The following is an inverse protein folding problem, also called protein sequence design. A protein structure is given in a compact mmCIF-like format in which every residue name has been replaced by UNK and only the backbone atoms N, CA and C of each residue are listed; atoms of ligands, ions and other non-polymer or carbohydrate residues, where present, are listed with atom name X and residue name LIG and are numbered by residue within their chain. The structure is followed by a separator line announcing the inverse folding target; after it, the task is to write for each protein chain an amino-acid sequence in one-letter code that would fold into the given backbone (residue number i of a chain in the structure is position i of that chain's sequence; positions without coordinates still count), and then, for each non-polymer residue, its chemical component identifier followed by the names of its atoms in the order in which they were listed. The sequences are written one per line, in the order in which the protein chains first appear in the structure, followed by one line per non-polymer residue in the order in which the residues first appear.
data_IF_636924992452
#
_entry.id   IF_636924992452
#
_cell.length_a   1.000
_cell.length_b   1.000
_cell.length_c   1.000
_cell.angle_alpha   90.00
_cell.angle_beta   90.00
_cell.angle_gamma   90.00
#
_symmetry.space_group_name_H-M   'P 1'
#
loop_
_entity.id
_entity.type
_entity.pdbx_description
1 polymer ?
#
# COMPACT_ATOMS: atom_id res chain seq x y z
N UNK A 1 2.12 18.96 -1.66
CA UNK A 1 2.24 17.73 -2.03
C UNK A 1 1.51 16.84 -0.91
N UNK A 2 1.04 15.53 -1.46
CA UNK A 2 1.17 14.57 0.19
C UNK A 2 0.90 12.97 -0.43
N UNK A 3 1.12 12.14 0.35
CA UNK A 3 1.07 11.02 -0.46
C UNK A 3 -0.36 10.11 0.13
N UNK A 4 -1.01 9.71 -0.66
CA UNK A 4 -2.39 9.62 -0.36
C UNK A 4 -2.86 7.89 -0.78
N UNK A 5 -3.46 6.71 0.49
CA UNK A 5 -3.82 6.00 -0.06
C UNK A 5 -5.02 5.38 -0.95
N UNK A 6 -4.87 4.92 -1.97
CA UNK A 6 -6.26 4.27 -2.59
C UNK A 6 -6.35 2.99 -2.96
N UNK A 7 -7.29 2.72 -3.48
CA UNK A 7 -7.82 1.38 -3.62
C UNK A 7 -6.92 1.16 -4.96
N UNK A 8 -6.57 -0.38 -5.58
CA UNK A 8 -6.13 -0.23 -6.45
C UNK A 8 -6.90 -0.51 -7.70
N UNK A 9 -7.26 -0.20 -8.63
CA UNK A 9 -8.46 -0.55 -9.58
C UNK A 9 -9.39 1.09 -9.43
N UNK A 10 -9.28 1.38 -9.01
CA UNK A 10 -9.98 2.98 -8.49
C UNK A 10 -9.87 4.07 -9.46
N UNK A 11 -10.71 4.57 -10.19
CA UNK A 11 -10.09 5.81 -11.19
C UNK A 11 -9.31 6.49 -10.80
N UNK A 12 -8.17 6.49 -11.74
CA UNK A 12 -7.09 7.72 -10.79
C UNK A 12 -7.80 9.47 -11.07
N UNK A 13 -7.51 10.15 -9.90
CA UNK A 13 -8.17 11.34 -10.04
C UNK A 13 -7.08 12.24 -10.72
N UNK A 14 -6.84 13.68 -11.54
CA UNK A 14 -6.18 14.73 -11.93
C UNK A 14 -5.15 15.12 -10.87
N UNK A 15 -4.29 15.04 -11.62
CA UNK A 15 -3.09 15.70 -10.37
C UNK A 15 -2.99 14.74 -9.28
N UNK A 16 -2.75 13.02 -8.98
CA UNK A 16 -2.60 12.19 -7.89
C UNK A 16 -0.92 11.92 -8.06
N UNK A 17 -0.50 12.34 -9.46
CA UNK A 17 0.88 11.65 -9.59
C UNK A 17 1.59 10.25 -9.49
N UNK A 18 2.36 10.17 -9.03
CA UNK A 18 2.71 8.74 -9.30
C UNK A 18 1.43 7.61 -8.63
N UNK A 19 1.14 6.69 -9.07
CA UNK A 19 0.35 5.22 -8.52
C UNK A 19 1.52 4.16 -7.62
N UNK A 20 2.00 4.14 -6.72
CA UNK A 20 2.97 2.69 -6.07
C UNK A 20 2.07 2.02 -5.62
N UNK A 21 2.14 0.54 -6.23
CA UNK A 21 1.19 -0.94 -6.00
C UNK A 21 2.42 -1.56 -4.53
N UNK A 22 1.53 -0.80 -3.26
CA UNK A 22 2.79 -1.54 -2.39
C UNK A 22 2.18 -3.06 -1.84
N UNK A 23 1.15 -3.74 -2.60
CA UNK A 23 1.30 -5.20 -2.57
C UNK A 23 2.26 -6.13 -3.06
N UNK A 24 2.05 -7.29 -1.90
CA UNK A 24 2.75 -8.35 -2.33
C UNK A 24 2.77 -9.22 -3.52
N UNK A 25 1.24 -9.62 -3.35
CA UNK A 25 0.58 -10.22 -4.52
C UNK A 25 0.44 -8.85 -5.69
N UNK A 26 0.18 -9.60 -7.14
CA UNK A 26 0.04 -8.87 -8.21
C UNK A 26 -1.85 -9.08 -8.14
N UNK A 27 -2.03 -8.00 -8.81
CA UNK A 27 -3.63 -8.16 -9.35
C UNK A 27 -3.82 -9.41 -10.05
N UNK A 28 -5.02 -10.44 -10.07
CA UNK A 28 -4.83 -11.70 -10.58
C UNK A 28 -5.70 -11.02 -12.21
N UNK A 29 -4.77 -11.98 -13.00
CA UNK A 29 -5.73 -11.66 -14.41
C UNK A 29 -5.31 -10.05 -14.80
N UNK A 30 -4.01 -9.87 -14.41
CA UNK A 30 -4.10 -8.54 -14.88
C UNK A 30 -2.26 -8.25 -15.40
N UNK A 31 -2.48 -8.20 -17.10
CA UNK A 31 -0.83 -8.60 -17.83
C UNK A 31 0.00 -6.79 -16.78
N UNK A 32 1.40 -7.32 -17.00
CA UNK A 32 2.28 -6.35 -16.19
C UNK A 32 1.92 -4.82 -17.28
N UNK A 33 1.98 -4.55 -18.48
CA UNK A 33 1.85 -3.76 -19.30
C UNK A 33 0.78 -3.05 -19.08
N UNK A 34 -0.37 -3.85 -18.47
CA UNK A 34 -1.79 -3.20 -18.33
C UNK A 34 -1.96 -2.24 -16.89
N UNK A 35 -1.45 -2.81 -15.94
CA UNK A 35 -1.45 -2.55 -15.13
C UNK A 35 -1.54 -1.11 -14.92
N UNK A 36 -0.54 0.13 -15.71
CA UNK A 36 -0.68 1.73 -15.26
C UNK A 36 -2.29 1.79 -15.64
N UNK A 37 -2.79 1.50 -16.97
CA UNK A 37 -4.04 2.13 -17.92
C UNK A 37 -4.95 1.43 -17.20
N UNK A 38 -5.16 0.10 -16.42
CA UNK A 38 -6.34 -0.30 -15.88
C UNK A 38 -6.24 0.38 -13.89
N UNK A 39 -5.66 1.19 -13.91
CA UNK A 39 -5.25 1.70 -12.44
C UNK A 39 -4.49 1.10 -11.11
N UNK A 40 -3.94 0.17 -11.27
CA UNK A 40 -3.46 -0.28 -10.90
C UNK A 40 -2.27 0.28 -10.22
N UNK A 41 -0.79 0.02 -11.14
CA UNK A 41 0.10 0.86 -10.68
C UNK A 41 1.01 1.37 -11.47
N UNK A 42 1.92 2.28 -11.68
CA UNK A 42 2.95 2.75 -12.04
C UNK A 42 4.36 2.05 -12.26
N UNK A 43 4.31 1.79 -10.68
CA UNK A 43 5.65 1.06 -10.08
C UNK A 43 4.64 0.42 -9.07
N UNK A 44 5.37 -1.16 -8.79
CA UNK A 44 5.11 -1.77 -7.59
C UNK A 44 6.48 -2.21 -7.04
N UNK A 45 6.01 -1.71 -5.43
CA UNK A 45 7.30 -1.46 -4.49
C UNK A 45 6.29 -2.58 -3.38
N UNK A 46 6.43 -3.64 -3.56
CA UNK A 46 5.82 -4.88 -2.59
C UNK A 46 7.12 -4.61 -0.70
N UNK A 47 7.62 -3.73 -0.98
CA UNK A 47 8.82 -3.79 0.44
C UNK A 47 7.86 -2.92 1.92
N UNK A 48 7.04 -1.79 1.53
CA UNK A 48 6.28 -1.72 2.78
C UNK A 48 4.67 -2.51 2.60
N UNK A 49 4.87 -3.56 2.47
CA UNK A 49 3.75 -4.32 2.26
C UNK A 49 3.56 -5.69 3.63
N UNK A 50 2.60 -5.65 4.31
CA UNK A 50 2.35 -6.72 5.45
C UNK A 50 3.03 -7.73 5.45
N UNK A 51 3.99 -8.47 6.29
CA UNK A 51 4.47 -9.95 6.28
C UNK A 51 2.84 -10.63 6.17
N UNK A 52 3.43 -12.06 4.94
CA UNK A 52 2.42 -13.30 4.79
C UNK A 52 1.69 -13.20 6.40
N UNK A 53 2.50 -13.58 7.59
CA UNK A 53 1.89 -13.98 8.89
C UNK A 53 1.02 -12.99 9.54
N UNK A 54 1.94 -11.91 9.19
CA UNK A 54 0.60 -10.65 9.37
C UNK A 54 -0.92 -10.10 8.69
N UNK A 55 -0.65 -10.02 7.64
CA UNK A 55 -1.71 -10.92 6.72
C UNK A 55 -2.71 -11.82 7.19
N UNK A 56 -2.39 -12.96 7.60
CA UNK A 56 -3.20 -14.18 8.27
C UNK A 56 -3.20 -13.97 9.32
N UNK A 57 -2.67 -13.55 10.70
CA UNK A 57 -3.39 -12.60 11.19
C UNK A 57 -4.48 -11.39 11.56
N UNK A 58 -4.69 -10.64 10.53
CA UNK A 58 -5.18 -9.56 10.05
C UNK A 58 -6.40 -10.69 9.63
N UNK A 59 -6.48 -11.50 8.73
CA UNK A 59 -7.43 -12.14 8.13
C UNK A 59 -8.57 -13.62 9.28
N UNK A 60 -7.47 -13.38 10.02
CA UNK A 60 -8.37 -14.35 11.59
C UNK A 60 -8.75 -13.37 12.31
N UNK A 61 -8.98 -12.28 12.18
CA UNK A 61 -9.15 -11.67 13.21
C UNK A 61 -10.48 -10.88 13.01
N UNK A 62 -11.37 -11.61 13.93
CA UNK A 62 -13.08 -11.31 13.85
C UNK A 62 -13.78 -10.46 14.45
N UNK A 63 -12.59 -9.52 15.00
CA UNK A 63 -13.40 -8.35 15.93
C UNK A 63 -12.35 -7.23 15.82
N UNK A 64 -12.69 -5.99 16.00
CA UNK A 64 -12.42 -4.71 16.06
C UNK A 64 -11.36 -4.79 16.82
N UNK A 65 -11.84 -5.48 17.79
CA UNK A 65 -10.80 -5.80 19.28
C UNK A 65 -9.40 -6.02 18.81
N UNK A 66 -9.39 -6.76 17.95
CA UNK A 66 -7.86 -7.58 17.39
C UNK A 66 -7.15 -6.93 16.26
N UNK A 67 -7.56 -6.09 15.79
CA UNK A 67 -6.72 -5.13 15.04
C UNK A 67 -5.32 -4.41 15.82
N UNK A 68 -5.53 -3.36 16.41
CA UNK A 68 -4.94 -2.96 17.20
C UNK A 68 -3.37 -3.68 17.51
N UNK A 69 -3.93 -5.35 17.47
CA UNK A 69 -2.48 -6.01 17.53
C UNK A 69 -1.77 -6.02 16.18
N UNK A 70 -2.40 -6.67 15.32
CA UNK A 70 -2.18 -6.66 13.99
C UNK A 70 -1.30 -5.21 13.45
N UNK A 71 -1.75 -3.91 13.82
CA UNK A 71 -1.18 -2.62 13.85
C UNK A 71 0.36 -2.62 14.65
N UNK A 72 -0.07 -3.19 15.48
CA UNK A 72 1.29 -2.65 16.28
C UNK A 72 2.01 -3.74 15.85
N UNK A 73 1.99 -5.12 15.44
CA UNK A 73 2.93 -5.83 14.08
C UNK A 73 3.43 -5.42 13.25
N UNK A 74 2.64 -5.07 12.66
CA UNK A 74 2.83 -4.26 10.98
C UNK A 74 3.76 -2.88 11.10
N UNK A 75 3.92 -2.24 12.44
CA UNK A 75 4.37 -0.83 12.56
C UNK A 75 5.60 -1.23 12.98
N UNK A 76 6.38 -2.76 13.69
CA UNK A 76 7.15 -3.44 14.24
C UNK A 76 7.80 -3.65 12.73
N UNK A 77 7.29 -4.47 11.52
CA UNK A 77 8.11 -4.94 10.37
C UNK A 77 8.68 -3.20 9.65
N UNK A 78 7.45 -2.39 9.87
CA UNK A 78 7.73 -1.09 8.89
C UNK A 78 9.42 -0.59 9.50
N UNK A 79 9.72 -0.33 10.73
CA UNK A 79 10.56 -0.12 11.79
C UNK A 79 12.05 -0.29 11.45
N UNK A 80 12.13 -1.63 10.84
CA UNK A 80 13.64 -1.82 10.77
C UNK A 80 14.11 -2.56 9.28
N UNK A 81 15.43 -2.70 8.95
CA UNK A 81 15.60 -2.71 7.34
C UNK A 81 15.31 -1.76 6.28
N UNK A 82 14.97 -2.65 5.28
CA UNK A 82 14.47 -1.49 4.31
C UNK A 82 13.28 -1.49 4.16
N UNK A 83 12.14 -1.27 4.85
CA UNK A 83 10.60 -1.09 4.87
C UNK A 83 11.14 0.57 5.42
N UNK A 84 11.71 0.67 6.89
CA UNK A 84 12.24 1.64 7.14
C UNK A 84 12.97 2.74 6.17
N UNK A 85 13.89 2.60 5.39
CA UNK A 85 14.39 3.73 4.24
C UNK A 85 13.65 3.74 3.11
N UNK A 86 12.63 2.74 2.40
CA UNK A 86 11.74 3.10 1.74
C UNK A 86 10.73 3.83 2.32
N UNK A 87 10.08 3.80 3.48
CA UNK A 87 9.45 4.49 3.96
C UNK A 87 9.81 6.14 4.35
N UNK A 88 11.03 6.59 4.52
CA UNK A 88 11.19 7.75 4.42
C UNK A 88 11.66 7.83 3.44
N UNK A 89 12.59 7.57 2.20
CA UNK A 89 12.42 7.97 1.06
C UNK A 89 10.83 8.39 0.86
N UNK A 90 9.81 7.46 0.75
CA UNK A 90 8.55 8.14 0.33
C UNK A 90 8.28 9.70 1.11
N UNK A 91 8.22 9.37 1.91
CA UNK A 91 8.42 10.69 3.24
C UNK A 91 8.68 11.93 2.76
N UNK A 92 10.30 11.93 2.13
CA UNK A 92 11.04 12.86 1.58
C UNK A 92 10.08 13.26 0.47
N UNK A 93 9.72 12.21 -0.58
CA UNK A 93 9.29 12.35 -2.14
C UNK A 93 7.87 13.35 -1.42
N UNK A 94 6.96 12.85 -0.83
CA UNK A 94 5.88 13.39 -0.71
C UNK A 94 5.74 15.31 -0.34
N UNK A 95 6.90 15.83 -0.25
CA UNK A 95 7.30 16.90 0.09
C UNK A 95 7.12 17.78 -1.01
N UNK A 96 7.90 16.70 -2.47
CA UNK A 96 8.10 17.56 -3.64
C UNK A 96 7.67 16.89 -4.95
N UNK A 97 6.52 15.93 -4.47
CA UNK A 97 5.68 14.94 -5.62
C UNK A 97 4.20 14.48 -5.18
N UNK A 98 3.61 14.72 -5.52
CA UNK A 98 1.75 14.06 -5.52
C UNK A 98 2.40 12.29 -5.83
N UNK A 99 1.76 11.74 -4.95
CA UNK A 99 2.05 10.31 -4.96
C UNK A 99 0.70 9.39 -4.15
N UNK A 100 0.29 8.53 -5.29
CA UNK A 100 -0.78 7.27 -4.07
C UNK A 100 -0.03 6.21 -4.08
N UNK A 101 -0.23 5.71 -2.43
CA UNK A 101 -0.04 4.35 -2.73
C UNK A 101 -1.59 3.39 -3.20
N UNK A 102 -0.89 2.33 -3.45
CA UNK A 102 -2.47 1.52 -3.53
C UNK A 102 -2.35 0.06 -2.78
N UNK A 103 -3.64 0.06 -1.67
CA UNK A 103 -3.82 -0.97 -0.86
C UNK A 103 -5.03 -1.82 -2.11
N UNK A 104 -5.26 -2.76 -1.80
CA UNK A 104 -6.42 -4.17 -2.24
C UNK A 104 -7.36 -3.58 -1.10
N UNK A 105 -7.00 -2.95 -0.09
CA UNK A 105 -8.44 -2.81 1.12
C UNK A 105 -9.96 -2.69 0.91
N UNK A 106 -10.81 -3.24 1.03
CA UNK A 106 -12.21 -3.03 0.88
C UNK A 106 -12.71 -2.04 1.83
N UNK A 107 -12.87 -0.79 1.04
CA UNK A 107 -12.98 0.30 1.39
C UNK A 107 -11.92 0.67 2.29
N UNK A 108 -11.74 2.21 2.05
CA UNK A 108 -11.03 3.06 3.12
C UNK A 108 -12.13 3.84 3.74
N UNK A 109 -12.74 3.55 5.03
CA UNK A 109 -13.38 3.70 5.93
C UNK A 109 -12.62 3.91 7.51
N UNK A 110 -12.54 5.00 7.89
CA UNK A 110 -11.23 5.78 9.21
C UNK A 110 -10.45 5.98 9.07
#
# INVERSE_FOLDING_TARGET
MGLRIVRLGSPRLPGKGLRIGTVRRPPRRVRREESAWRDFFGVRLPIPAPSPETVKQALAAGSERELPAVGRRYRREMATGDERRVLDLLAQLSHSADASAGCDCEGTSR
#
